data_IF_975435207131
#
_entry.id   IF_975435207131
#
_cell.length_a   1.000
_cell.length_b   1.000
_cell.length_c   1.000
_cell.angle_alpha   90.00
_cell.angle_beta   90.00
_cell.angle_gamma   90.00
#
_symmetry.space_group_name_H-M   'P 1'
#
loop_
_entity.id
_entity.type
_entity.pdbx_description
1 polymer ?
#
# COMPACT_ATOMS: atom_id res chain seq x y z
N UNK A 1 29.08 1.36 9.88
CA UNK A 1 28.41 3.05 9.68
C UNK A 1 26.81 2.63 9.21
N UNK A 2 26.95 1.66 8.07
CA UNK A 2 25.04 1.25 7.65
C UNK A 2 24.61 0.43 8.64
N UNK A 3 25.08 -0.53 9.55
CA UNK A 3 24.70 -1.58 9.82
C UNK A 3 24.46 -0.89 11.30
N UNK A 4 24.87 -0.06 12.24
CA UNK A 4 24.26 0.82 13.12
C UNK A 4 22.77 1.70 12.87
N UNK A 5 22.93 2.03 12.22
CA UNK A 5 21.50 3.09 11.80
C UNK A 5 20.64 2.15 11.10
N UNK A 6 20.17 1.08 10.81
CA UNK A 6 19.34 0.20 10.63
C UNK A 6 19.20 -0.58 11.79
N UNK A 7 20.20 -0.89 12.68
CA UNK A 7 19.38 -1.63 14.09
C UNK A 7 19.01 -0.34 14.77
N UNK A 8 19.35 1.25 14.32
CA UNK A 8 18.48 1.96 15.08
C UNK A 8 17.25 2.21 14.71
N UNK A 9 16.59 2.30 13.23
CA UNK A 9 15.88 2.55 12.93
C UNK A 9 14.57 0.72 13.40
N UNK A 10 15.14 -0.13 13.56
CA UNK A 10 14.13 -1.22 14.22
C UNK A 10 13.22 -1.81 13.21
N UNK A 11 12.09 -2.06 13.72
CA UNK A 11 11.39 -2.61 13.03
C UNK A 11 10.25 -1.20 11.73
N UNK A 12 10.84 0.19 11.87
CA UNK A 12 10.10 1.04 11.25
C UNK A 12 10.25 0.82 9.98
N UNK A 13 11.45 0.46 9.52
CA UNK A 13 12.23 -0.13 8.04
C UNK A 13 12.03 -1.43 7.80
N UNK A 14 11.60 -1.75 6.52
CA UNK A 14 11.84 -3.53 6.39
C UNK A 14 12.52 -3.51 4.93
N UNK A 15 12.70 -4.69 4.83
CA UNK A 15 13.96 -4.60 3.17
C UNK A 15 12.75 -5.53 2.15
N UNK A 16 12.56 -5.39 1.18
CA UNK A 16 11.40 -5.92 0.30
C UNK A 16 12.03 -6.41 -0.63
N UNK A 17 12.07 -7.79 -0.82
CA UNK A 17 12.96 -8.30 -1.81
C UNK A 17 12.69 -8.03 -3.16
N UNK A 18 10.94 -7.74 -3.26
CA UNK A 18 9.95 -7.19 -4.53
C UNK A 18 11.21 -5.43 -4.33
N UNK A 19 11.42 -5.37 -6.10
CA UNK A 19 12.47 -4.16 -5.85
C UNK A 19 13.63 -3.92 -5.43
N UNK A 20 14.09 -4.78 -4.65
CA UNK A 20 15.44 -4.39 -3.86
C UNK A 20 15.51 -3.27 -2.87
N UNK A 21 14.56 -2.95 -2.58
CA UNK A 21 13.97 -1.69 -1.50
C UNK A 21 14.07 -1.52 0.13
N UNK A 22 14.55 -0.83 1.01
CA UNK A 22 13.90 -0.09 1.76
C UNK A 22 12.94 0.29 1.76
N UNK A 23 12.02 -0.24 2.08
CA UNK A 23 10.57 0.17 2.94
C UNK A 23 10.13 0.94 4.37
N UNK A 24 9.50 1.50 4.20
CA UNK A 24 8.72 2.02 5.55
C UNK A 24 7.81 1.31 6.27
N UNK A 25 7.79 0.43 7.21
CA UNK A 25 6.45 -0.07 7.65
C UNK A 25 5.12 0.63 7.47
N UNK A 26 4.32 0.50 7.80
CA UNK A 26 2.43 0.88 7.21
C UNK A 26 2.44 1.19 8.63
N UNK A 27 2.99 0.36 9.92
CA UNK A 27 2.78 0.73 11.45
C UNK A 27 3.85 2.20 11.94
N UNK A 28 4.50 2.30 11.17
CA UNK A 28 5.74 3.42 11.17
C UNK A 28 4.78 4.38 10.57
N UNK A 29 4.43 4.70 9.99
CA UNK A 29 3.65 5.96 9.00
C UNK A 29 2.13 6.05 9.57
N UNK A 30 1.63 5.19 10.36
CA UNK A 30 0.11 5.36 10.81
C UNK A 30 0.68 5.79 12.37
N UNK A 31 1.61 5.43 13.01
CA UNK A 31 2.09 6.29 14.22
C UNK A 31 2.50 7.46 14.29
N UNK A 32 3.54 7.69 12.80
CA UNK A 32 3.61 9.16 12.45
C UNK A 32 2.31 9.96 12.19
N UNK A 33 1.39 9.49 11.81
CA UNK A 33 0.50 9.74 11.67
C UNK A 33 -0.43 10.62 12.60
N UNK A 34 -0.99 9.41 13.40
CA UNK A 34 -1.56 9.66 14.90
C UNK A 34 -0.75 11.15 15.78
N UNK A 35 0.38 11.00 15.45
CA UNK A 35 0.98 11.67 16.34
C UNK A 35 1.31 13.34 15.75
N UNK A 36 1.27 13.20 14.92
CA UNK A 36 0.45 14.64 14.04
C UNK A 36 -0.75 14.65 13.29
N UNK A 37 -1.85 14.55 14.01
CA UNK A 37 -2.73 14.00 13.19
C UNK A 37 -3.37 15.27 13.24
N UNK A 38 -3.10 16.70 14.14
CA UNK A 38 -3.79 17.94 14.50
C UNK A 38 -3.13 19.05 13.25
N UNK A 39 -1.70 18.22 12.70
CA UNK A 39 -0.67 19.47 12.41
C UNK A 39 -1.34 19.79 10.29
N UNK A 40 -0.73 20.71 10.03
CA UNK A 40 -1.21 20.86 8.65
C UNK A 40 -0.50 20.24 7.59
N UNK A 41 0.68 18.86 7.70
CA UNK A 41 0.93 18.17 7.06
C UNK A 41 0.62 16.77 7.45
N UNK A 42 -0.22 16.66 7.89
CA UNK A 42 -1.02 15.14 8.41
C UNK A 42 -1.76 14.74 7.60
N UNK A 43 -2.32 15.28 6.21
CA UNK A 43 -2.63 14.78 5.25
C UNK A 43 -1.81 14.04 4.28
N UNK A 44 -0.73 14.43 4.37
CA UNK A 44 0.66 14.32 3.78
C UNK A 44 0.88 12.94 4.06
N UNK A 45 1.44 12.80 5.37
CA UNK A 45 1.78 11.17 5.93
C UNK A 45 0.43 10.43 5.53
N UNK A 46 -0.13 10.99 5.62
CA UNK A 46 -1.50 9.71 5.44
C UNK A 46 -1.60 9.68 3.70
N UNK A 47 -1.62 10.05 2.87
CA UNK A 47 -1.30 9.78 1.53
C UNK A 47 -0.02 9.63 1.11
N UNK A 48 0.74 9.58 1.83
CA UNK A 48 2.42 8.92 1.49
C UNK A 48 2.25 7.47 2.55
N UNK A 49 1.78 7.11 2.87
CA UNK A 49 1.15 5.83 3.34
C UNK A 49 -0.23 4.85 2.69
N UNK A 50 -1.10 6.02 2.06
CA UNK A 50 -1.68 5.46 1.15
C UNK A 50 -1.37 4.89 -0.43
N UNK A 51 -0.45 5.68 -1.01
CA UNK A 51 -0.13 5.52 -1.79
C UNK A 51 1.46 4.93 -2.34
N UNK A 52 2.70 4.49 -1.48
CA UNK A 52 3.67 4.46 -1.42
C UNK A 52 3.70 2.78 -1.30
N UNK A 53 4.77 1.95 -1.64
CA UNK A 53 4.95 0.36 -1.67
C UNK A 53 5.15 -0.01 -0.07
N UNK A 54 3.79 -0.95 0.41
CA UNK A 54 4.00 -1.52 1.72
C UNK A 54 5.33 -2.89 2.02
N UNK A 55 6.14 -2.42 2.95
CA UNK A 55 6.70 -3.76 3.33
C UNK A 55 6.24 -5.10 3.27
N UNK A 56 5.01 -5.02 3.13
CA UNK A 56 4.16 -6.30 3.11
C UNK A 56 4.15 -6.59 1.85
N UNK A 57 4.40 -8.27 1.49
CA UNK A 57 3.97 -8.96 0.64
C UNK A 57 2.75 -9.84 0.29
N UNK A 58 2.30 -9.89 -0.58
CA UNK A 58 0.82 -10.58 -1.02
C UNK A 58 1.33 -11.68 -1.78
N UNK A 59 2.36 -12.33 -1.82
CA UNK A 59 3.14 -13.45 -2.48
C UNK A 59 2.06 -13.44 -3.96
N UNK A 60 1.59 -12.65 -5.02
CA UNK A 60 0.68 -12.83 -5.73
C UNK A 60 -0.31 -12.99 -5.08
N UNK A 61 -0.97 -13.10 -4.10
CA UNK A 61 -2.70 -13.21 -4.34
C UNK A 61 -3.55 -11.95 -4.14
N UNK A 62 -4.35 -12.17 -5.55
CA UNK A 62 -5.00 -10.86 -5.98
C UNK A 62 -6.01 -10.24 -4.81
N UNK A 63 -6.37 -11.25 -3.86
CA UNK A 63 -7.28 -10.75 -3.51
C UNK A 63 -6.57 -9.83 -1.74
N UNK A 64 -5.31 -10.24 -1.92
CA UNK A 64 -4.34 -9.48 -0.62
C UNK A 64 -4.12 -8.45 -1.37
N UNK A 65 -3.81 -8.40 -2.94
CA UNK A 65 -3.82 -6.83 -2.85
C UNK A 65 -4.98 -5.77 -2.68
N UNK A 66 -5.82 -6.05 -3.19
CA UNK A 66 -6.66 -5.75 -3.46
C UNK A 66 -7.11 -4.99 -1.60
N UNK A 67 -7.23 -6.15 -0.60
CA UNK A 67 -7.78 -5.41 0.23
C UNK A 67 -6.57 -5.06 0.67
N UNK A 68 -4.88 -5.18 1.00
CA UNK A 68 -4.73 -3.84 1.24
C UNK A 68 -4.16 -2.85 0.71
N UNK A 69 -4.29 -2.52 -0.50
CA UNK A 69 -3.84 -1.57 -1.29
C UNK A 69 -5.41 -0.58 -1.05
N UNK A 70 -6.79 -1.18 -1.55
CA UNK A 70 -7.78 -0.42 -1.51
C UNK A 70 -8.69 -0.31 0.46
N UNK A 71 -9.10 -1.48 -0.10
CA UNK A 71 -9.88 -1.40 1.64
C UNK A 71 -8.64 -0.87 3.19
N UNK A 72 -7.71 -1.30 3.03
CA UNK A 72 -6.60 -1.10 4.64
C UNK A 72 -6.42 0.06 3.66
N UNK A 73 -5.19 0.66 2.88
CA UNK A 73 -4.59 1.94 2.90
C UNK A 73 -5.54 3.09 2.16
N UNK A 74 -5.92 2.83 0.99
CA UNK A 74 -7.11 4.10 0.33
C UNK A 74 -7.98 4.42 1.24
N UNK A 75 -8.77 3.31 1.86
CA UNK A 75 -10.22 3.40 2.41
C UNK A 75 -9.14 4.49 3.88
N UNK A 76 -8.57 4.00 4.68
CA UNK A 76 -8.24 4.81 5.93
C UNK A 76 -7.83 6.04 5.28
N UNK A 77 -7.20 6.93 3.97
CA UNK A 77 -6.86 7.90 3.47
C UNK A 77 -8.53 8.93 3.58
N UNK A 78 -9.23 8.03 2.85
CA UNK A 78 -10.94 8.01 2.52
C UNK A 78 -11.46 8.47 3.65
N UNK A 79 -11.44 7.28 5.16
CA UNK A 79 -11.84 8.28 6.01
C UNK A 79 -11.67 9.10 6.89
N UNK A 80 -10.37 9.05 6.77
CA UNK A 80 -9.69 10.86 7.79
C UNK A 80 -9.79 12.12 6.38
N UNK A 81 -9.78 11.92 5.42
CA UNK A 81 -9.62 12.88 4.55
C UNK A 81 -10.40 13.07 3.15
N UNK A 82 -11.76 12.82 3.72
CA UNK A 82 -12.62 12.58 2.56
C UNK A 82 -12.78 13.77 1.33
N UNK A 83 -12.49 15.13 1.60
CA UNK A 83 -12.49 15.98 0.56
C UNK A 83 -11.01 16.62 0.70
N UNK A 84 -10.08 15.81 0.80
CA UNK A 84 -8.72 15.94 0.87
C UNK A 84 -7.98 16.28 -0.53
N UNK A 85 -6.71 16.93 -0.16
CA UNK A 85 -6.23 17.03 -2.29
C UNK A 85 -5.77 16.59 -2.60
N UNK A 86 -6.02 14.74 -2.10
CA UNK A 86 -5.55 13.76 -3.11
C UNK A 86 -6.68 12.45 -3.20
N UNK A 87 -7.49 13.14 -3.03
CA UNK A 87 -9.62 12.03 -2.78
C UNK A 87 -9.15 11.67 -5.06
N UNK A 88 -8.90 12.87 -5.88
CA UNK A 88 -8.43 12.13 -6.89
C UNK A 88 -7.85 11.14 -7.27
N UNK A 89 -6.55 11.21 -6.81
CA UNK A 89 -5.76 10.39 -7.31
C UNK A 89 -5.82 9.31 -6.04
N UNK A 90 -6.35 9.25 -4.95
CA UNK A 90 -6.87 7.96 -4.42
C UNK A 90 -7.94 7.04 -4.86
N UNK A 91 -8.88 8.18 -6.24
CA UNK A 91 -10.24 7.28 -6.59
C UNK A 91 -9.23 6.46 -7.81
N UNK A 92 -7.97 6.96 -8.57
CA UNK A 92 -7.56 6.69 -9.94
C UNK A 92 -6.97 5.55 -9.75
N UNK A 93 -5.89 5.74 -7.99
CA UNK A 93 -4.99 4.68 -7.91
C UNK A 93 -5.59 3.51 -7.41
N UNK A 94 -6.81 3.28 -7.18
CA UNK A 94 -8.07 2.26 -6.38
C UNK A 94 -8.59 1.55 -8.02
N UNK A 95 -9.20 2.68 -9.02
CA UNK A 95 -9.33 2.22 -10.22
C UNK A 95 -8.03 1.09 -10.75
N UNK A 96 -7.09 2.04 -10.68
CA UNK A 96 -5.97 1.12 -11.46
C UNK A 96 -5.91 -0.56 -11.02
N UNK A 97 -5.89 -0.42 -9.35
CA UNK A 97 -5.60 -2.28 -8.79
C UNK A 97 -6.44 -2.68 -9.18
N UNK A 98 -8.23 -1.91 -9.17
CA UNK A 98 -8.93 -3.19 -9.08
C UNK A 98 -8.83 -3.52 -10.77
N UNK A 99 -8.68 -2.61 -11.75
CA UNK A 99 -8.42 -3.15 -12.76
C UNK A 99 -7.43 -3.80 -13.23
N UNK A 100 -6.00 -3.72 -12.70
CA UNK A 100 -5.00 -4.70 -13.03
C UNK A 100 -5.45 -5.88 -12.06
N UNK A 101 -6.65 -6.20 -10.88
CA UNK A 101 -7.01 -7.33 -10.49
C UNK A 101 -7.82 -8.26 -11.37
N UNK A 102 -8.45 -7.45 -12.00
CA UNK A 102 -9.85 -8.07 -12.82
C UNK A 102 -9.01 -8.51 -14.12
N UNK A 103 -7.31 -7.70 -14.53
CA UNK A 103 -7.37 -8.65 -15.68
C UNK A 103 -6.41 -9.71 -15.20
N UNK A 104 -5.68 -10.00 -14.10
CA UNK A 104 -5.40 -11.40 -13.83
C UNK A 104 -6.23 -11.81 -13.08
N UNK A 105 -7.04 -11.96 -12.77
CA UNK A 105 -8.25 -13.07 -12.23
C UNK A 105 -8.95 -13.54 -13.37
N UNK A 106 -8.87 -12.78 -14.73
CA UNK A 106 -9.68 -12.96 -15.98
C UNK A 106 -8.79 -14.13 -17.00
N UNK A 107 -7.06 -13.79 -17.05
CA UNK A 107 -6.18 -14.47 -16.96
C UNK A 107 -6.28 -15.51 -16.57
N UNK A 108 -6.20 -16.00 -15.37
CA UNK A 108 -6.04 -16.77 -14.67
C UNK A 108 -7.35 -18.34 -15.03
N UNK A 109 -8.40 -17.29 -14.61
CA UNK A 109 -9.87 -18.21 -15.68
C UNK A 109 -9.64 -18.98 -16.96
N UNK A 110 -9.23 -18.20 -17.51
CA UNK A 110 -8.64 -18.63 -19.19
C UNK A 110 -7.83 -19.56 -19.42
N UNK A 111 -6.48 -19.58 -18.31
CA UNK A 111 -5.75 -20.63 -18.27
C UNK A 111 -6.21 -22.46 -17.78
N UNK A 112 -7.15 -22.38 -16.61
CA UNK A 112 -7.59 -23.30 -16.34
C UNK A 112 -8.44 -23.89 -17.13
N UNK A 113 -9.54 -23.16 -18.04
CA UNK A 113 -10.04 -23.54 -19.05
C UNK A 113 -9.79 -24.56 -20.16
N UNK A 114 -8.25 -23.96 -20.24
CA UNK A 114 -7.38 -24.36 -21.15
C UNK A 114 -7.01 -26.10 -21.24
N UNK A 115 -6.66 -25.84 -19.48
CA UNK A 115 -5.44 -27.28 -19.30
C UNK A 115 -6.86 -27.97 -18.78
N UNK A 116 -8.14 -28.03 -18.68
CA UNK A 116 -9.45 -28.82 -18.74
C UNK A 116 -9.96 -29.55 -19.74
N UNK A 117 -9.19 -29.17 -20.64
CA UNK A 117 -9.58 -29.93 -21.82
C UNK A 117 -8.58 -30.61 -22.82
#
# INVERSE_FOLDING_TARGET
MTLAWIEALGCEVAYTGEGSAWTVSDEAYLTLYERHRSDPFAEEILWTFASESSAYSCEGDPVCYVDRAVNTRLARYWADFPDGRHIVQAVETARTVLAGTLEQCTAARASVRRHAR
#
